data_IF_077926234543
#
_entry.id   IF_077926234543
#
_cell.length_a   1.000
_cell.length_b   1.000
_cell.length_c   1.000
_cell.angle_alpha   90.00
_cell.angle_beta   90.00
_cell.angle_gamma   90.00
#
_symmetry.space_group_name_H-M   'P 1'
#
loop_
_entity.id
_entity.type
_entity.pdbx_description
1 polymer ?
#
# COMPACT_ATOMS: atom_id res chain seq x y z
N UNK A 1 -1.17 27.00 -12.97
CA UNK A 1 -0.33 25.76 -12.90
C UNK A 1 1.08 25.29 -13.02
N UNK A 2 1.38 25.56 -12.05
CA UNK A 2 2.87 24.87 -12.10
C UNK A 2 3.37 23.94 -12.95
N UNK A 3 3.78 24.03 -13.96
CA UNK A 3 4.04 22.81 -14.95
C UNK A 3 4.86 21.25 -13.82
N UNK A 4 4.12 19.86 -14.30
CA UNK A 4 4.90 19.18 -13.77
C UNK A 4 6.76 19.10 -14.26
N UNK A 5 7.37 18.41 -13.14
CA UNK A 5 8.49 18.26 -14.01
C UNK A 5 8.48 17.22 -15.52
N UNK A 6 9.05 17.27 -15.88
CA UNK A 6 9.65 16.83 -17.40
C UNK A 6 10.32 15.32 -16.70
N UNK A 7 10.62 14.71 -16.22
CA UNK A 7 10.79 13.92 -15.05
C UNK A 7 9.90 12.54 -15.65
N UNK A 8 10.33 11.87 -16.07
CA UNK A 8 9.59 10.34 -15.98
C UNK A 8 9.47 9.65 -14.55
N UNK A 9 8.04 9.45 -13.57
CA UNK A 9 7.98 8.99 -12.72
C UNK A 9 8.30 7.29 -12.71
N UNK A 10 8.62 6.95 -13.89
CA UNK A 10 9.42 5.54 -14.04
C UNK A 10 10.60 5.54 -13.85
N UNK A 11 11.07 6.27 -14.23
CA UNK A 11 13.26 6.29 -13.96
C UNK A 11 13.30 6.45 -12.80
N UNK A 12 12.34 6.33 -11.57
CA UNK A 12 13.09 5.61 -10.23
C UNK A 12 12.85 4.53 -9.76
N UNK A 13 11.59 4.03 -11.07
CA UNK A 13 12.07 2.56 -10.53
C UNK A 13 13.16 1.73 -11.47
N UNK A 14 12.88 2.48 -13.03
CA UNK A 14 14.00 1.46 -13.69
C UNK A 14 15.10 1.57 -13.22
N UNK A 15 16.27 2.65 -12.39
CA UNK A 15 16.98 3.14 -12.51
C UNK A 15 17.12 1.58 -10.95
N UNK A 16 16.44 1.88 -10.34
CA UNK A 16 16.10 0.58 -8.94
C UNK A 16 16.48 -1.14 -10.28
N UNK A 17 15.98 -1.35 -10.83
CA UNK A 17 15.56 -2.70 -11.23
C UNK A 17 17.05 -2.47 -12.39
N UNK A 18 17.63 -1.40 -13.17
CA UNK A 18 18.73 -1.79 -13.44
C UNK A 18 20.30 -2.12 -12.60
N UNK A 19 19.93 -2.01 -11.39
CA UNK A 19 21.13 -2.24 -10.47
C UNK A 19 20.90 -4.19 -9.95
N UNK A 20 20.24 -4.48 -10.81
CA UNK A 20 19.79 -5.95 -9.97
C UNK A 20 20.24 -6.63 -11.44
N UNK A 21 20.25 -6.39 -12.94
CA UNK A 21 20.45 -7.32 -13.88
C UNK A 21 21.67 -8.47 -13.44
N UNK A 22 20.88 -9.59 -14.15
CA UNK A 22 21.46 -10.94 -14.55
C UNK A 22 20.84 -11.12 -13.21
N UNK A 23 19.88 -11.13 -12.19
CA UNK A 23 19.43 -11.70 -10.71
C UNK A 23 18.35 -12.05 -11.81
N UNK A 24 17.75 -13.49 -11.01
CA UNK A 24 16.60 -13.98 -11.12
C UNK A 24 15.37 -12.94 -10.95
N UNK A 25 13.94 -12.77 -11.24
CA UNK A 25 13.33 -11.79 -11.32
C UNK A 25 12.42 -11.60 -9.60
N UNK A 26 12.66 -12.89 -8.75
CA UNK A 26 12.27 -12.49 -7.21
C UNK A 26 13.75 -11.78 -6.75
N UNK A 27 14.68 -12.05 -7.09
CA UNK A 27 16.12 -11.75 -6.61
C UNK A 27 15.70 -10.00 -6.75
N UNK A 28 15.48 -9.79 -7.97
CA UNK A 28 15.58 -8.73 -8.60
C UNK A 28 14.52 -7.59 -8.33
N UNK A 29 13.06 -7.94 -7.85
CA UNK A 29 12.03 -7.44 -7.44
C UNK A 29 12.43 -7.26 -5.74
N UNK A 30 13.15 -8.09 -4.91
CA UNK A 30 13.30 -8.17 -3.73
C UNK A 30 14.44 -7.06 -3.34
N UNK A 31 15.37 -6.58 -4.40
CA UNK A 31 16.40 -5.73 -3.95
C UNK A 31 16.35 -4.30 -4.80
N UNK A 32 15.15 -4.07 -5.42
CA UNK A 32 14.44 -2.93 -5.66
C UNK A 32 13.46 -2.31 -5.07
N UNK A 33 12.65 -3.25 -4.23
CA UNK A 33 11.94 -2.79 -3.20
C UNK A 33 13.22 -2.30 -2.05
N UNK A 34 13.87 -2.53 -2.41
CA UNK A 34 14.71 -2.08 -0.79
C UNK A 34 15.25 -0.49 -0.58
N UNK A 35 15.10 0.05 -2.14
CA UNK A 35 15.87 1.39 -2.17
C UNK A 35 14.48 2.00 -2.80
N UNK A 36 13.03 1.22 -2.94
CA UNK A 36 11.66 2.00 -3.75
C UNK A 36 10.50 1.61 -2.92
N UNK A 37 10.61 0.46 -2.93
CA UNK A 37 8.85 -0.20 -1.96
C UNK A 37 8.88 0.27 -0.33
N UNK A 38 9.90 -0.50 0.50
CA UNK A 38 10.20 -0.12 1.70
C UNK A 38 10.74 1.21 2.46
N UNK A 39 11.49 1.58 1.39
CA UNK A 39 12.05 3.25 2.08
C UNK A 39 10.56 4.22 1.68
N UNK A 40 9.70 4.19 0.40
CA UNK A 40 8.66 4.90 0.16
C UNK A 40 7.35 4.68 -0.26
N UNK A 41 7.12 3.39 0.81
CA UNK A 41 5.35 2.80 1.63
C UNK A 41 5.77 2.64 2.36
N UNK A 42 6.51 1.32 2.92
CA UNK A 42 6.22 0.62 4.32
C UNK A 42 6.57 0.96 5.58
N UNK A 43 7.98 1.56 5.16
CA UNK A 43 8.35 1.94 6.42
C UNK A 43 8.26 3.29 7.04
N UNK A 44 7.61 4.16 6.06
CA UNK A 44 7.35 5.51 6.07
C UNK A 44 6.49 5.50 6.71
N UNK A 45 5.16 4.22 6.67
CA UNK A 45 3.77 4.23 7.11
C UNK A 45 4.19 4.34 8.79
N UNK A 46 4.88 2.76 8.95
CA UNK A 46 5.42 2.36 9.94
C UNK A 46 6.00 3.40 11.40
N UNK A 47 6.61 4.06 10.50
CA UNK A 47 7.54 5.23 11.17
C UNK A 47 6.68 6.40 11.58
N UNK A 48 5.65 6.58 10.78
CA UNK A 48 5.16 7.87 11.43
C UNK A 48 3.74 7.64 12.34
N UNK A 49 3.23 6.09 12.04
CA UNK A 49 2.45 5.54 13.27
C UNK A 49 3.17 5.17 14.26
N UNK A 50 4.11 4.74 14.70
CA UNK A 50 4.92 4.58 15.72
C UNK A 50 5.37 5.79 16.68
N UNK A 51 6.05 7.10 15.57
CA UNK A 51 6.62 7.81 16.16
C UNK A 51 5.53 8.62 16.94
N UNK A 52 4.22 8.86 16.24
CA UNK A 52 3.01 9.82 16.89
C UNK A 52 2.60 9.17 18.23
N UNK A 53 2.82 7.98 18.16
CA UNK A 53 2.61 7.11 19.94
C UNK A 53 3.76 6.83 21.01
N UNK A 54 5.05 7.74 20.27
CA UNK A 54 6.56 7.98 20.62
C UNK A 54 6.90 6.03 21.00
N UNK A 55 6.48 5.03 20.04
CA UNK A 55 6.88 4.19 20.07
C UNK A 55 8.14 3.92 18.99
N UNK A 56 9.03 2.86 18.84
CA UNK A 56 10.18 3.12 18.32
C UNK A 56 10.19 1.36 17.65
N UNK A 57 9.44 1.45 16.46
CA UNK A 57 9.60 -0.14 15.54
C UNK A 57 11.01 -0.27 15.21
N UNK A 58 11.52 -1.95 15.13
CA UNK A 58 12.58 -2.07 15.13
C UNK A 58 12.14 -3.48 13.70
N UNK A 59 13.27 -3.38 12.66
CA UNK A 59 12.25 -4.28 11.54
C UNK A 59 13.56 -5.46 11.28
N UNK A 60 13.71 -6.57 12.03
CA UNK A 60 15.34 -7.30 12.11
C UNK A 60 15.34 -8.06 10.86
N UNK A 61 14.12 -8.51 9.85
CA UNK A 61 14.60 -8.86 8.59
C UNK A 61 15.22 -8.07 7.67
N UNK A 62 15.47 -6.40 7.98
CA UNK A 62 16.05 -5.51 6.91
C UNK A 62 17.45 -5.43 7.52
N UNK A 63 18.25 -6.12 8.54
CA UNK A 63 19.24 -6.06 9.01
C UNK A 63 20.17 -6.50 7.59
N UNK A 64 21.15 -5.49 7.64
CA UNK A 64 22.25 -6.31 6.35
C UNK A 64 22.70 -7.36 6.27
N UNK A 65 23.13 -7.89 7.07
CA UNK A 65 23.72 -9.54 7.38
C UNK A 65 22.35 -10.08 6.76
N UNK A 66 21.31 -9.93 6.96
CA UNK A 66 19.84 -10.84 6.68
C UNK A 66 20.17 -10.65 4.92
N UNK A 67 19.82 -9.35 4.92
CA UNK A 67 19.07 -8.95 3.46
C UNK A 67 20.42 -9.74 2.65
N UNK A 68 21.92 -9.45 2.62
CA UNK A 68 22.56 -10.16 1.92
C UNK A 68 22.43 -11.55 1.98
N UNK A 69 22.48 -11.85 2.65
CA UNK A 69 22.34 -13.00 2.70
C UNK A 69 21.06 -13.95 1.94
N UNK A 70 19.78 -13.43 1.86
CA UNK A 70 18.90 -13.63 1.10
C UNK A 70 19.49 -13.12 -0.08
N UNK A 71 19.74 -12.18 -0.66
CA UNK A 71 20.13 -11.63 -1.71
C UNK A 71 21.10 -12.66 -2.40
N UNK A 72 22.64 -13.58 -1.88
CA UNK A 72 23.10 -14.36 -2.44
C UNK A 72 22.49 -15.44 -2.39
N UNK A 73 21.30 -16.52 -1.32
CA UNK A 73 21.03 -17.42 -1.80
C UNK A 73 20.23 -17.46 -3.13
N UNK A 74 20.34 -18.83 -3.70
CA UNK A 74 19.76 -19.50 -4.97
C UNK A 74 18.29 -19.58 -4.76
N UNK A 75 17.40 -18.91 -5.70
CA UNK A 75 15.99 -19.28 -5.69
C UNK A 75 15.08 -20.06 -5.30
N UNK A 76 15.55 -20.74 -5.45
CA UNK A 76 15.20 -22.58 -5.50
C UNK A 76 15.07 -23.03 -3.89
N UNK A 77 15.95 -22.24 -3.39
CA UNK A 77 16.01 -22.13 -1.64
C UNK A 77 14.83 -20.92 -0.97
N UNK A 78 14.20 -20.32 -1.64
CA UNK A 78 13.54 -18.82 -0.98
C UNK A 78 11.96 -19.21 -2.07
N UNK A 79 11.95 -19.94 -3.04
CA UNK A 79 10.29 -19.86 -3.53
C UNK A 79 10.52 -21.46 -4.30
N UNK A 80 9.78 -22.38 -4.60
CA UNK A 80 9.04 -23.10 -5.35
C UNK A 80 8.10 -23.81 -5.36
N UNK A 81 7.46 -24.06 -6.49
CA UNK A 81 6.17 -24.73 -6.45
C UNK A 81 4.96 -23.09 -6.18
N UNK A 82 4.86 -22.27 -6.19
CA UNK A 82 4.06 -21.29 -6.43
C UNK A 82 4.41 -20.47 -4.65
N UNK A 83 5.27 -21.61 -3.73
CA UNK A 83 5.75 -21.41 -2.30
C UNK A 83 7.01 -20.37 -1.79
N UNK A 84 6.49 -18.97 -1.44
CA UNK A 84 7.78 -18.21 -1.19
C UNK A 84 8.18 -19.02 0.28
N UNK A 85 9.39 -18.24 0.73
CA UNK A 85 9.18 -18.19 2.31
C UNK A 85 10.13 -19.87 2.87
N UNK A 86 10.14 -20.71 1.71
CA UNK A 86 10.82 -22.14 2.20
C UNK A 86 11.69 -22.10 2.89
N UNK A 87 13.20 -21.52 2.81
CA UNK A 87 13.93 -21.50 3.62
C UNK A 87 13.70 -21.14 4.82
N UNK A 88 12.98 -19.66 5.28
CA UNK A 88 13.20 -19.14 6.69
C UNK A 88 11.99 -20.03 7.62
N UNK A 89 10.96 -20.58 6.57
CA UNK A 89 9.92 -22.09 7.41
C UNK A 89 10.57 -23.04 7.66
N UNK A 90 11.32 -23.58 7.03
CA UNK A 90 11.88 -24.67 6.91
C UNK A 90 13.18 -25.03 8.14
N UNK A 91 14.24 -23.77 8.44
CA UNK A 91 14.85 -23.55 9.34
C UNK A 91 14.14 -23.63 10.81
N UNK A 92 13.16 -22.90 10.76
CA UNK A 92 12.57 -22.34 12.14
C UNK A 92 10.81 -23.36 12.71
N UNK A 93 11.31 -24.62 11.58
CA UNK A 93 9.74 -25.60 11.58
C UNK A 93 9.66 -26.08 12.96
N UNK A 94 10.77 -26.16 13.56
CA UNK A 94 10.55 -26.44 15.39
C UNK A 94 9.95 -25.78 16.34
N UNK A 95 10.58 -24.40 15.81
CA UNK A 95 10.14 -23.39 16.61
C UNK A 95 8.48 -23.29 16.60
N UNK A 96 7.86 -23.20 15.00
CA UNK A 96 6.96 -22.96 14.44
C UNK A 96 5.86 -23.77 14.40
N UNK A 97 4.31 -23.05 15.05
CA UNK A 97 2.93 -24.17 15.39
C UNK A 97 2.80 -24.40 14.16
N UNK A 98 2.07 -25.80 13.99
CA UNK A 98 1.81 -26.22 11.98
C UNK A 98 0.37 -25.88 11.82
N UNK A 99 0.42 -24.94 12.29
CA UNK A 99 -1.28 -23.91 11.92
C UNK A 99 -0.02 -22.64 11.14
N UNK A 100 0.69 -22.27 11.62
CA UNK A 100 1.89 -20.97 11.00
C UNK A 100 2.16 -21.70 9.77
N UNK A 101 2.84 -22.56 10.18
CA UNK A 101 3.73 -23.28 8.76
C UNK A 101 2.79 -23.81 7.79
N UNK A 102 1.75 -23.84 7.52
CA UNK A 102 0.62 -24.61 6.42
C UNK A 102 0.44 -23.04 5.89
N UNK A 103 0.33 -22.15 6.88
CA UNK A 103 -0.92 -20.69 6.70
C UNK A 103 0.04 -20.05 5.32
N UNK A 104 -1.09 -19.74 4.16
CA UNK A 104 -0.76 -19.02 3.18
C UNK A 104 -0.11 -17.53 3.06
N UNK A 105 0.59 -17.02 2.67
CA UNK A 105 0.78 -15.46 2.78
C UNK A 105 -0.51 -14.51 2.72
N UNK A 106 -0.50 -14.07 3.66
CA UNK A 106 -1.68 -12.84 4.08
C UNK A 106 -1.01 -11.51 3.65
N UNK A 107 -1.42 -10.61 3.15
CA UNK A 107 -1.37 -9.63 3.08
C UNK A 107 -1.45 -8.39 4.31
N UNK A 108 -0.64 -7.16 4.47
CA UNK A 108 -1.54 -6.39 5.54
C UNK A 108 -3.12 -5.37 5.01
N UNK A 109 -3.64 -6.15 3.96
CA UNK A 109 -5.16 -5.27 3.56
C UNK A 109 -5.49 -4.40 4.26
N UNK A 110 -6.22 -3.26 4.55
CA UNK A 110 -7.05 -2.61 4.91
C UNK A 110 -8.14 -3.07 4.74
N UNK A 111 -9.29 -3.11 5.60
CA UNK A 111 -10.18 -3.81 5.73
C UNK A 111 -11.72 -2.47 5.37
N UNK A 112 -10.81 -2.25 4.31
CA UNK A 112 -11.57 -0.92 3.84
C UNK A 112 -13.31 -1.14 2.98
N UNK A 113 -13.51 -2.51 2.85
CA UNK A 113 -14.65 -2.96 2.42
C UNK A 113 -15.71 -2.95 3.99
N UNK A 114 -15.37 -3.58 5.34
CA UNK A 114 -15.82 -3.27 6.42
C UNK A 114 -15.87 -1.90 7.08
N UNK A 115 -14.89 -0.88 6.82
CA UNK A 115 -14.50 0.30 7.79
C UNK A 115 -15.72 1.09 6.89
N UNK A 116 -15.66 0.96 5.44
CA UNK A 116 -16.56 2.05 4.73
C UNK A 116 -18.11 1.36 5.39
N UNK A 117 -18.50 0.24 5.81
CA UNK A 117 -19.62 -0.48 5.47
C UNK A 117 -20.02 0.25 7.08
N UNK A 118 -19.21 0.50 8.00
CA UNK A 118 -19.25 0.55 9.42
C UNK A 118 -18.58 1.36 10.06
N UNK A 119 -17.56 1.70 10.17
CA UNK A 119 -17.06 2.49 10.93
C UNK A 119 -16.56 3.57 10.61
N UNK A 120 -16.59 3.92 9.09
CA UNK A 120 -16.50 5.11 8.65
C UNK A 120 -17.28 5.13 7.25
N UNK A 121 -18.32 4.29 7.74
CA UNK A 121 -19.18 4.62 7.18
C UNK A 121 -19.83 5.99 6.33
N UNK A 122 -20.29 7.04 7.89
CA UNK A 122 -20.87 7.81 7.79
C UNK A 122 -19.81 8.92 7.19
N UNK A 123 -18.84 8.49 7.43
CA UNK A 123 -17.94 9.53 6.98
C UNK A 123 -17.41 9.81 5.61
N UNK A 124 -17.55 8.50 5.26
CA UNK A 124 -17.34 8.11 3.61
C UNK A 124 -18.88 9.37 2.93
N UNK A 125 -20.02 8.84 3.47
CA UNK A 125 -20.92 9.94 2.70
C UNK A 125 -20.67 10.96 3.02
N UNK A 126 -20.63 11.71 3.97
CA UNK A 126 -20.19 13.00 4.23
C UNK A 126 -19.18 13.55 3.42
N UNK A 127 -17.89 12.91 3.50
CA UNK A 127 -17.24 13.23 2.47
C UNK A 127 -17.27 13.35 0.94
N UNK A 128 -17.59 12.39 0.44
CA UNK A 128 -17.93 11.82 -1.09
C UNK A 128 -19.19 12.65 -1.75
N UNK A 129 -20.47 12.71 -0.50
CA UNK A 129 -21.49 13.40 -1.22
C UNK A 129 -21.77 14.79 -0.97
N UNK A 130 -20.69 15.26 -0.32
CA UNK A 130 -20.59 16.76 -0.02
C UNK A 130 -20.93 17.44 -1.32
N UNK A 131 -21.76 18.94 -1.47
CA UNK A 131 -21.78 20.05 -2.43
C UNK A 131 -20.70 20.07 -2.93
N UNK A 132 -19.50 20.33 -2.36
CA UNK A 132 -18.32 20.81 -2.61
C UNK A 132 -17.99 19.63 -3.75
N UNK A 133 -17.95 18.30 -3.24
CA UNK A 133 -17.11 17.31 -3.60
C UNK A 133 -17.85 16.89 -4.75
N UNK A 134 -19.19 17.23 -5.13
CA UNK A 134 -20.01 16.56 -6.49
C UNK A 134 -20.19 17.90 -6.86
N UNK A 135 -19.97 18.69 -6.50
CA UNK A 135 -19.62 20.47 -7.21
C UNK A 135 -18.25 20.71 -8.40
N UNK A 136 -17.75 19.73 -7.95
CA UNK A 136 -16.11 19.89 -8.42
C UNK A 136 -16.12 19.47 -10.06
N UNK A 137 -17.27 19.24 -11.17
CA UNK A 137 -17.40 18.74 -12.15
C UNK A 137 -16.65 17.74 -12.88
N UNK A 138 -15.69 17.01 -11.96
CA UNK A 138 -15.37 16.15 -12.39
C UNK A 138 -16.00 14.22 -12.63
N UNK A 139 -16.55 14.45 -11.62
CA UNK A 139 -17.56 13.52 -11.55
C UNK A 139 -19.36 13.36 -11.69
N UNK A 140 -19.91 11.92 -12.88
CA UNK A 140 -21.46 12.75 -11.92
C UNK A 140 -22.21 12.33 -10.81
N UNK A 141 -22.38 13.61 -10.34
CA UNK A 141 -23.27 13.00 -9.31
C UNK A 141 -23.83 11.72 -8.67
N UNK A 142 -24.85 11.46 -9.86
CA UNK A 142 -25.63 10.35 -9.75
C UNK A 142 -24.81 9.15 -9.65
N UNK A 143 -23.48 9.16 -10.36
CA UNK A 143 -23.07 7.73 -10.17
C UNK A 143 -22.32 7.78 -8.53
N UNK A 144 -21.31 8.95 -8.44
CA UNK A 144 -20.91 8.92 -6.95
C UNK A 144 -22.26 8.08 -6.04
N UNK A 145 -23.09 8.83 -5.37
CA UNK A 145 -24.41 8.40 -4.96
C UNK A 145 -24.86 6.66 -5.00
N UNK A 146 -24.63 6.27 -6.24
CA UNK A 146 -25.17 5.12 -6.18
C UNK A 146 -23.97 3.91 -5.71
N UNK A 147 -22.46 4.62 -6.00
CA UNK A 147 -21.43 3.87 -5.61
C UNK A 147 -21.37 3.41 -4.18
N UNK A 148 -21.91 4.73 -3.64
CA UNK A 148 -21.45 5.12 -2.08
C UNK A 148 -22.66 3.90 -1.56
N UNK A 149 -23.98 4.27 -2.24
CA UNK A 149 -25.11 3.40 -1.58
C UNK A 149 -24.97 2.02 -2.01
N UNK A 150 -24.68 1.41 -2.80
CA UNK A 150 -24.55 0.50 -3.44
C UNK A 150 -23.05 -0.95 -2.34
N UNK A 151 -22.48 -0.08 -2.06
CA UNK A 151 -21.46 -0.61 -1.48
C UNK A 151 -21.66 -0.32 0.03
N UNK A 152 -22.79 0.56 0.70
CA UNK A 152 -23.03 0.43 2.25
C UNK A 152 -23.90 -0.52 2.41
N UNK A 153 -24.70 -0.70 1.12
CA UNK A 153 -26.05 -1.57 1.39
C UNK A 153 -25.48 -2.86 1.30
N UNK A 154 -24.10 -3.30 0.80
CA UNK A 154 -23.59 -5.03 0.55
C UNK A 154 -24.13 -5.52 -1.13
N UNK A 155 -24.52 -4.45 -1.93
CA UNK A 155 -24.57 -5.51 -3.04
C UNK A 155 -23.65 -5.20 -3.83
N UNK A 156 -22.72 -4.31 -3.52
CA UNK A 156 -21.58 -4.85 -4.94
C UNK A 156 -19.93 -4.23 -3.65
N UNK A 157 -18.88 -4.56 -4.09
CA UNK A 157 -17.85 -4.12 -3.58
C UNK A 157 -17.08 -3.36 -4.43
N UNK A 158 -16.96 -1.94 -4.17
CA UNK A 158 -16.88 -0.50 -4.17
C UNK A 158 -15.39 -0.34 -3.63
N UNK A 159 -14.70 -0.90 -2.31
CA UNK A 159 -13.92 -0.45 -1.82
C UNK A 159 -12.77 0.54 -2.00
N UNK A 160 -12.01 0.35 -3.24
CA UNK A 160 -10.97 0.82 -3.91
C UNK A 160 -11.15 2.03 -4.73
N UNK A 161 -12.68 1.98 -5.13
CA UNK A 161 -13.09 3.30 -5.87
C UNK A 161 -13.53 4.01 -5.26
N UNK A 162 -14.49 3.68 -4.28
CA UNK A 162 -14.44 4.73 -2.64
C UNK A 162 -13.44 5.18 -2.36
N UNK A 163 -12.41 4.33 -1.84
CA UNK A 163 -11.28 4.64 -1.46
C UNK A 163 -10.34 5.81 -2.56
N UNK A 164 -10.21 5.84 -3.77
CA UNK A 164 -9.45 6.30 -4.56
C UNK A 164 -10.24 7.92 -4.56
N UNK A 165 -11.63 8.01 -4.42
CA UNK A 165 -12.31 9.18 -5.03
C UNK A 165 -12.55 10.03 -3.15
N UNK A 166 -12.05 9.28 -1.97
CA UNK A 166 -12.27 9.67 -0.84
C UNK A 166 -10.62 10.17 -0.65
N UNK A 167 -9.61 10.26 -1.10
CA UNK A 167 -8.16 10.43 -0.97
C UNK A 167 -8.02 11.53 -1.80
N UNK A 168 -9.00 11.43 -3.32
CA UNK A 168 -8.84 12.73 -3.81
C UNK A 168 -9.44 14.16 -3.40
N UNK A 169 -10.77 13.80 -2.88
CA UNK A 169 -11.43 14.66 -2.24
C UNK A 169 -10.99 15.35 -1.04
N UNK A 170 -10.40 14.43 -0.47
CA UNK A 170 -9.60 14.99 0.85
C UNK A 170 -8.23 15.79 0.68
N UNK A 171 -7.52 15.32 -0.39
CA UNK A 171 -6.17 15.81 -1.02
C UNK A 171 -6.45 17.50 -1.47
N UNK A 172 -7.84 17.26 -2.38
CA UNK A 172 -8.60 18.27 -2.64
C UNK A 172 -8.60 19.79 -1.85
N UNK A 173 -9.53 18.77 -0.82
CA UNK A 173 -9.68 20.06 0.02
C UNK A 173 -8.97 21.06 0.96
N UNK A 174 -7.80 19.71 1.22
CA UNK A 174 -6.37 19.98 1.67
C UNK A 174 -5.15 20.98 0.75
N UNK A 175 -5.27 20.89 -0.25
CA UNK A 175 -4.29 21.25 -1.16
C UNK A 175 -4.82 22.48 -1.66
N UNK A 176 -5.74 22.02 -2.43
CA UNK A 176 -6.23 23.36 -3.55
C UNK A 176 -7.06 24.60 -2.92
N UNK A 177 -8.11 24.18 -2.00
CA UNK A 177 -9.11 25.01 -1.69
C UNK A 177 -8.48 25.77 0.12
N UNK A 178 -7.77 25.20 0.72
CA UNK A 178 -7.14 25.86 1.88
C UNK A 178 -6.32 27.11 0.87
N UNK A 179 -5.72 26.35 0.39
CA UNK A 179 -4.59 27.88 -0.71
C UNK A 179 -5.34 29.12 -1.14
N UNK A 180 -6.65 28.49 -1.48
CA UNK A 180 -7.60 29.40 -2.61
C UNK A 180 -8.08 31.14 -1.00
N UNK A 181 -8.15 30.16 -0.02
CA UNK A 181 -8.69 30.68 1.02
C UNK A 181 -7.47 31.93 2.30
N UNK A 182 -6.41 31.73 1.41
CA UNK A 182 -5.12 32.34 2.10
C UNK A 182 -4.59 33.78 1.38
N UNK A 183 -5.47 34.51 0.79
CA UNK A 183 -5.84 35.26 -0.64
C UNK A 183 -6.56 36.55 -0.11
#
# INVERSE_FOLDING_TARGET
MARLPESDPFDFLAAAFARTRGRDPVTATSLADLVTYLPCDLMTKVDIASMANSLECRQPFLDHHVVELAAAMPLRLKYRFGRGKRILIDTFSDLLPRSVRRRAKMGFGVPLGHWFRHELRDFTRDVLLDERALGRGYFRPEVIRNLVDDHQQGRYDHSYRLWALMVLELWQREWLDKQAGKS
#
